data_IF_766729750868
#
_entry.id   IF_766729750868
#
_cell.length_a   1.000
_cell.length_b   1.000
_cell.length_c   1.000
_cell.angle_alpha   90.00
_cell.angle_beta   90.00
_cell.angle_gamma   90.00
#
_symmetry.space_group_name_H-M   'P 1'
#
loop_
_entity.id
_entity.type
_entity.pdbx_description
1 polymer ?
#
# COMPACT_ATOMS: atom_id res chain seq x y z
N UNK A 1 23.27 -27.14 -28.37
CA UNK A 1 22.77 -26.00 -28.14
C UNK A 1 21.93 -26.55 -26.45
N UNK A 2 22.47 -25.86 -25.78
CA UNK A 2 22.37 -26.57 -24.38
C UNK A 2 21.64 -24.76 -23.84
N UNK A 3 20.55 -25.07 -23.76
CA UNK A 3 19.96 -23.38 -23.31
C UNK A 3 20.00 -23.61 -21.87
N UNK A 4 21.25 -23.13 -20.56
CA UNK A 4 21.44 -23.28 -19.21
C UNK A 4 20.70 -22.53 -18.81
N UNK A 5 19.44 -23.11 -18.17
CA UNK A 5 18.39 -22.69 -17.39
C UNK A 5 19.33 -22.97 -16.12
N UNK A 6 20.19 -21.80 -15.56
CA UNK A 6 20.56 -21.30 -13.77
C UNK A 6 19.20 -21.50 -13.13
N UNK A 7 19.36 -22.07 -12.16
CA UNK A 7 17.72 -22.45 -11.20
C UNK A 7 17.77 -20.84 -10.92
N UNK A 8 16.73 -20.33 -10.97
CA UNK A 8 16.38 -18.52 -10.24
C UNK A 8 16.61 -19.23 -9.16
N UNK A 9 17.62 -19.01 -7.72
CA UNK A 9 17.44 -19.04 -6.72
C UNK A 9 15.86 -18.38 -5.81
N UNK A 10 14.75 -18.99 -6.15
CA UNK A 10 13.44 -18.67 -5.77
C UNK A 10 14.13 -17.98 -4.16
N UNK A 11 13.98 -17.22 -3.62
CA UNK A 11 14.38 -16.36 -2.18
C UNK A 11 12.98 -16.98 -1.90
N UNK A 12 12.90 -17.86 -0.83
CA UNK A 12 11.45 -17.99 -0.69
C UNK A 12 11.03 -17.02 0.39
N UNK A 13 10.28 -15.83 -0.45
CA UNK A 13 9.15 -15.03 -0.07
C UNK A 13 8.39 -15.32 1.09
N UNK A 14 8.95 -15.60 2.05
CA UNK A 14 8.57 -15.75 3.53
C UNK A 14 7.08 -16.47 3.28
N UNK A 15 7.21 -17.82 2.99
CA UNK A 15 5.58 -18.70 2.99
C UNK A 15 4.96 -18.37 5.20
N UNK A 16 5.60 -17.75 5.36
CA UNK A 16 4.99 -17.35 6.94
C UNK A 16 3.76 -16.37 6.97
N UNK A 17 3.63 -14.82 5.96
CA UNK A 17 3.29 -14.28 5.67
C UNK A 17 2.28 -13.63 3.94
N UNK A 18 1.26 -13.93 4.28
CA UNK A 18 0.57 -13.58 2.79
C UNK A 18 0.47 -11.65 2.54
N UNK A 19 1.06 -11.67 1.61
CA UNK A 19 1.35 -10.32 1.15
C UNK A 19 -0.51 -9.70 0.45
N UNK A 20 -0.48 -8.55 0.93
CA UNK A 20 -2.06 -7.74 0.51
C UNK A 20 -2.14 -7.70 -0.89
N UNK A 21 -0.86 -7.60 -1.70
CA UNK A 21 -0.67 -7.54 -3.08
C UNK A 21 -1.06 -9.49 -3.68
N UNK A 22 -0.78 -10.11 -2.94
CA UNK A 22 -1.00 -11.51 -3.52
C UNK A 22 -2.24 -11.79 -3.00
N UNK A 23 -3.32 -11.58 -2.47
CA UNK A 23 -4.51 -11.70 -2.17
C UNK A 23 -5.04 -10.66 -3.17
N UNK A 24 -4.73 -9.73 -3.23
CA UNK A 24 -5.32 -9.13 -4.81
C UNK A 24 -5.35 -9.50 -5.88
N UNK A 25 -3.94 -10.59 -5.95
CA UNK A 25 -3.30 -11.09 -7.42
C UNK A 25 -4.50 -12.08 -7.56
N UNK A 26 -4.33 -13.23 -6.69
CA UNK A 26 -5.70 -14.06 -6.18
C UNK A 26 -6.72 -13.63 -6.59
N UNK A 27 -7.92 -12.73 -6.35
CA UNK A 27 -8.70 -12.16 -5.97
C UNK A 27 -9.15 -11.88 -8.01
N UNK A 28 -8.48 -11.20 -8.21
CA UNK A 28 -8.49 -11.05 -9.92
C UNK A 28 -8.23 -11.92 -10.64
N UNK A 29 -7.27 -13.28 -10.58
CA UNK A 29 -6.90 -14.07 -11.28
C UNK A 29 -6.05 -15.29 -10.66
N UNK A 30 -7.20 -16.23 -9.43
CA UNK A 30 -6.50 -16.87 -9.63
C UNK A 30 -5.31 -18.09 -10.08
N UNK A 31 -5.53 -18.09 -11.52
CA UNK A 31 -3.99 -18.84 -12.02
C UNK A 31 -3.00 -17.61 -12.71
N UNK A 32 -3.06 -16.44 -12.40
CA UNK A 32 -2.20 -15.88 -12.72
C UNK A 32 -1.59 -15.83 -10.82
N UNK A 33 -1.93 -15.84 -10.01
CA UNK A 33 -1.22 -15.48 -8.54
C UNK A 33 -0.93 -17.53 -8.93
N UNK A 34 -1.20 -18.62 -9.26
CA UNK A 34 -0.68 -19.67 -9.24
C UNK A 34 0.27 -19.74 -10.02
N UNK A 35 0.27 -19.19 -11.22
CA UNK A 35 1.89 -19.56 -12.25
C UNK A 35 3.17 -18.61 -11.20
N UNK A 36 2.47 -17.46 -10.98
CA UNK A 36 3.61 -15.76 -10.27
C UNK A 36 3.89 -17.30 -8.90
N UNK A 37 3.00 -17.64 -7.98
CA UNK A 37 3.56 -17.67 -6.66
C UNK A 37 4.57 -19.17 -6.68
N UNK A 38 3.99 -20.54 -7.41
CA UNK A 38 4.46 -21.53 -7.89
C UNK A 38 5.58 -21.51 -8.55
N UNK A 39 5.29 -21.16 -10.10
CA UNK A 39 6.06 -21.15 -11.15
C UNK A 39 6.49 -19.89 -11.25
N UNK A 40 6.86 -19.06 -10.51
CA UNK A 40 7.85 -17.59 -10.46
C UNK A 40 7.77 -17.01 -11.94
N UNK A 41 6.34 -17.13 -12.82
CA UNK A 41 6.42 -16.81 -14.40
C UNK A 41 5.71 -15.35 -13.77
N UNK A 42 6.57 -14.42 -14.14
CA UNK A 42 6.08 -13.05 -13.90
C UNK A 42 4.60 -12.53 -15.52
N UNK A 43 4.10 -11.54 -14.72
CA UNK A 43 3.08 -11.30 -15.53
C UNK A 43 3.39 -10.24 -16.59
N UNK A 44 3.38 -10.21 -17.60
CA UNK A 44 3.03 -9.73 -19.18
C UNK A 44 2.21 -8.61 -18.59
N UNK A 45 1.75 -8.44 -17.93
CA UNK A 45 0.67 -6.65 -17.74
C UNK A 45 1.63 -5.89 -17.31
N UNK A 46 2.61 -5.74 -17.49
CA UNK A 46 3.58 -4.74 -16.53
C UNK A 46 3.26 -3.19 -17.11
N UNK A 47 2.77 -2.77 -17.82
CA UNK A 47 2.53 -1.51 -18.30
C UNK A 47 1.13 -1.00 -17.37
N UNK A 48 0.25 -1.72 -17.43
CA UNK A 48 -0.80 -1.22 -16.65
C UNK A 48 -0.60 -1.39 -15.03
N UNK A 49 0.27 -2.74 -14.60
CA UNK A 49 0.55 -2.81 -13.32
C UNK A 49 1.45 -1.80 -12.89
N UNK A 50 2.24 -1.10 -13.87
CA UNK A 50 3.28 0.36 -13.07
C UNK A 50 2.28 1.65 -13.17
N UNK A 51 1.16 1.51 -14.01
CA UNK A 51 0.27 2.61 -14.38
C UNK A 51 -0.71 2.56 -12.97
N UNK A 52 -1.04 1.69 -12.62
CA UNK A 52 -2.16 1.38 -11.64
C UNK A 52 -1.13 1.56 -9.86
N UNK A 53 0.23 1.14 -10.28
CA UNK A 53 0.83 1.40 -8.64
C UNK A 53 1.10 2.71 -8.76
N UNK A 54 1.47 3.81 -9.76
CA UNK A 54 2.27 5.46 -9.36
C UNK A 54 0.40 5.87 -9.11
N UNK A 55 -0.95 5.32 -10.04
CA UNK A 55 -2.13 6.40 -9.50
C UNK A 55 -2.27 6.06 -8.24
N UNK A 56 -1.82 4.92 -7.81
CA UNK A 56 -2.03 4.65 -5.77
C UNK A 56 -1.00 5.37 -5.20
N UNK A 57 0.28 5.61 -5.56
CA UNK A 57 1.19 6.40 -4.95
C UNK A 57 0.66 8.03 -4.99
N UNK A 58 0.69 7.99 -6.28
CA UNK A 58 0.11 9.93 -6.26
C UNK A 58 -1.46 9.98 -5.10
N UNK A 59 -2.73 9.07 -5.55
CA UNK A 59 -3.68 8.96 -4.35
C UNK A 59 -2.77 9.05 -2.83
N UNK A 60 -2.33 8.19 -2.31
CA UNK A 60 -1.21 7.99 -0.92
C UNK A 60 -0.89 9.68 -0.69
N UNK A 61 -0.25 9.97 -1.65
CA UNK A 61 0.08 11.57 -1.04
C UNK A 61 -0.78 12.99 -1.08
N UNK A 62 -1.77 12.31 -1.34
CA UNK A 62 -3.28 13.47 -1.70
C UNK A 62 -3.98 13.00 0.21
N UNK A 63 -4.61 11.29 0.63
CA UNK A 63 -4.68 10.90 1.70
C UNK A 63 -3.39 11.52 2.85
N UNK A 64 -2.35 11.62 2.41
CA UNK A 64 -1.53 12.10 3.47
C UNK A 64 -1.68 13.60 4.39
N UNK A 65 -1.34 14.09 2.93
CA UNK A 65 -1.80 15.37 3.33
C UNK A 65 -3.16 15.77 4.32
N UNK A 66 -4.49 14.94 3.70
CA UNK A 66 -5.57 14.88 4.24
C UNK A 66 -5.64 14.88 5.84
N UNK A 67 -4.70 13.49 5.83
CA UNK A 67 -4.61 12.97 7.17
C UNK A 67 -4.18 14.23 8.08
N UNK A 68 -2.71 15.12 7.99
CA UNK A 68 -2.36 15.76 8.16
C UNK A 68 -2.65 17.39 8.51
N UNK A 69 -4.14 17.45 7.68
CA UNK A 69 -4.72 18.68 7.73
C UNK A 69 -5.76 18.64 8.74
N UNK A 70 -6.24 17.06 8.52
CA UNK A 70 -7.48 16.93 9.63
C UNK A 70 -6.66 16.70 11.01
N UNK A 71 -5.38 16.58 11.16
CA UNK A 71 -4.78 16.55 12.46
C UNK A 71 -4.65 18.23 12.98
N UNK A 72 -3.94 18.75 11.92
CA UNK A 72 -4.06 20.35 12.37
C UNK A 72 -5.68 20.76 13.20
N UNK A 73 -6.67 20.55 12.24
CA UNK A 73 -8.28 20.83 12.54
C UNK A 73 -8.41 20.58 13.97
N UNK A 74 -8.11 19.20 14.23
CA UNK A 74 -8.60 18.50 15.57
C UNK A 74 -7.81 19.46 16.81
N UNK A 75 -6.66 19.81 16.70
CA UNK A 75 -5.62 20.69 17.71
C UNK A 75 -5.97 21.54 17.26
N UNK A 76 -6.17 22.42 16.71
CA UNK A 76 -6.66 23.77 16.82
C UNK A 76 -7.79 23.92 17.37
N UNK A 77 -8.88 23.09 16.95
CA UNK A 77 -10.39 23.23 17.89
C UNK A 77 -10.52 22.47 19.30
N UNK A 78 -8.77 21.54 19.42
CA UNK A 78 -8.83 22.01 20.54
C UNK A 78 -8.02 23.08 21.86
N UNK A 79 -7.04 23.61 21.38
CA UNK A 79 -6.87 24.92 21.60
C UNK A 79 -7.87 25.66 22.06
N UNK A 80 -8.90 25.73 20.62
CA UNK A 80 -9.70 27.18 21.03
C UNK A 80 -11.01 26.38 22.18
N UNK A 81 -11.02 25.38 22.22
CA UNK A 81 -11.51 25.19 23.43
C UNK A 81 -11.22 24.96 24.67
N UNK A 82 -10.01 24.67 25.02
CA UNK A 82 -9.33 25.00 26.22
C UNK A 82 -9.31 25.97 26.36
N UNK A 83 -8.78 27.08 25.28
CA UNK A 83 -8.96 28.88 25.98
C UNK A 83 -10.21 29.47 26.25
N UNK A 84 -11.42 29.05 25.50
CA UNK A 84 -12.04 28.97 26.16
C UNK A 84 -12.84 28.79 27.24
N UNK A 85 -12.60 27.66 27.65
CA UNK A 85 -12.81 26.83 29.17
C UNK A 85 -11.60 28.16 29.83
N UNK A 86 -10.60 28.14 29.75
CA UNK A 86 -9.77 28.77 30.61
C UNK A 86 -10.52 30.09 31.13
N UNK A 87 -11.14 31.35 29.70
CA UNK A 87 -11.54 32.41 30.01
C UNK A 87 -12.67 32.31 31.32
N UNK A 88 -13.70 31.52 30.66
CA UNK A 88 -14.95 31.21 32.08
C UNK A 88 -14.20 30.79 32.75
N UNK A 89 -13.92 30.18 33.22
CA UNK A 89 -12.95 29.69 34.51
C UNK A 89 -12.08 30.85 35.58
N UNK A 90 -11.71 31.72 34.33
CA UNK A 90 -10.71 32.91 34.74
C UNK A 90 -11.72 34.67 35.12
N UNK A 91 -12.46 34.29 34.66
CA UNK A 91 -13.41 35.75 34.23
C UNK A 91 -14.79 35.37 35.41
#
# INVERSE_FOLDING_TARGET
>A
MTYGHEPVKLEHMSEDWIRASGIGDYLYCRRSWWLKQRRGIASQNVRELEQGTRHHQQHGQWVMQSIWLRRAAYLLIFVAVALLTYQVMNG
#
